data_IF_601065001210
#
_entry.id   IF_601065001210
#
_cell.length_a   1.000
_cell.length_b   1.000
_cell.length_c   1.000
_cell.angle_alpha   90.00
_cell.angle_beta   90.00
_cell.angle_gamma   90.00
#
_symmetry.space_group_name_H-M   'P 1'
#
loop_
_entity.id
_entity.type
_entity.pdbx_description
1 polymer ?
#
# COMPACT_ATOMS: atom_id res chain seq x y z
N UNK A 1 -8.06 11.69 -2.07
CA UNK A 1 -6.88 11.33 -1.18
C UNK A 1 -6.13 11.61 -2.10
N UNK A 2 -5.41 12.53 -1.06
CA UNK A 2 -3.69 12.77 -1.89
C UNK A 2 -3.00 12.06 -2.39
N UNK A 3 -2.17 12.25 -3.68
CA UNK A 3 -1.67 11.00 -4.47
C UNK A 3 -0.35 10.98 -3.79
N UNK A 4 0.08 9.73 -2.91
CA UNK A 4 1.41 10.00 -2.11
C UNK A 4 2.65 10.20 -3.02
N UNK A 5 3.33 10.54 -2.35
CA UNK A 5 4.68 11.55 -2.41
C UNK A 5 5.35 10.11 -3.59
N UNK A 6 5.38 8.84 -3.17
CA UNK A 6 6.12 7.60 -3.67
C UNK A 6 5.92 7.04 -4.95
N UNK A 7 4.31 7.82 -5.08
CA UNK A 7 3.55 7.38 -6.67
C UNK A 7 4.57 7.94 -7.86
N UNK A 8 4.92 9.72 -7.25
CA UNK A 8 5.17 10.80 -8.34
C UNK A 8 6.21 10.58 -8.74
N UNK A 9 7.10 9.95 -7.53
CA UNK A 9 8.46 8.89 -8.30
C UNK A 9 8.53 8.36 -9.59
N UNK A 10 7.69 6.69 -8.97
CA UNK A 10 6.87 5.79 -9.87
C UNK A 10 6.57 6.48 -11.01
N UNK A 11 5.84 7.24 -11.21
CA UNK A 11 5.09 7.54 -12.46
C UNK A 11 6.15 8.50 -13.23
N UNK A 12 7.37 8.88 -12.85
CA UNK A 12 8.56 9.63 -13.38
C UNK A 12 9.15 8.76 -14.11
N UNK A 13 9.07 7.24 -13.96
CA UNK A 13 10.08 6.38 -14.00
C UNK A 13 8.94 5.76 -15.08
N UNK A 14 8.27 6.20 -15.39
CA UNK A 14 7.29 5.42 -16.32
C UNK A 14 6.46 6.29 -17.30
N UNK A 15 7.00 5.87 -18.93
CA UNK A 15 6.12 6.85 -19.98
C UNK A 15 4.37 6.88 -19.73
N UNK A 16 4.27 8.05 -20.36
CA UNK A 16 2.84 8.41 -20.54
C UNK A 16 1.57 7.04 -20.81
N UNK A 17 2.46 5.97 -21.68
CA UNK A 17 1.32 5.16 -22.31
C UNK A 17 1.49 4.03 -21.70
N UNK A 18 2.81 3.94 -20.67
CA UNK A 18 2.80 3.04 -19.63
C UNK A 18 1.66 3.44 -18.48
N UNK A 19 1.79 4.30 -18.05
CA UNK A 19 0.41 5.07 -16.95
C UNK A 19 -0.88 4.74 -17.61
N UNK A 20 -0.90 5.18 -19.13
CA UNK A 20 -2.51 4.89 -18.99
C UNK A 20 -2.89 3.60 -19.32
N UNK A 21 -1.85 2.29 -19.79
CA UNK A 21 -1.70 1.32 -19.72
C UNK A 21 -2.20 0.31 -17.98
N UNK A 22 -1.33 0.73 -17.38
CA UNK A 22 -1.60 0.52 -16.18
C UNK A 22 -3.16 0.76 -15.37
N UNK A 23 -3.49 1.98 -15.64
CA UNK A 23 -5.11 2.00 -15.47
C UNK A 23 -6.07 1.04 -16.12
N UNK A 24 -5.93 0.71 -17.53
CA UNK A 24 -6.23 0.25 -18.27
C UNK A 24 -6.65 -0.85 -17.91
N UNK A 25 -5.25 -1.14 -17.48
CA UNK A 25 -5.31 -3.38 -17.43
C UNK A 25 -5.82 -3.48 -15.76
N UNK A 26 -5.54 -2.59 -14.62
CA UNK A 26 -6.58 -2.49 -13.53
C UNK A 26 -7.92 -2.52 -13.31
N UNK A 27 -8.60 -1.70 -14.37
CA UNK A 27 -9.85 -1.75 -14.82
C UNK A 27 -10.71 -2.92 -15.66
N UNK A 28 -9.46 -3.50 -16.64
CA UNK A 28 -9.88 -5.11 -17.07
C UNK A 28 -9.96 -6.12 -16.20
N UNK A 29 -8.99 -6.01 -15.00
CA UNK A 29 -8.60 -7.11 -14.06
C UNK A 29 -9.94 -7.04 -13.37
N UNK A 30 -10.80 -6.10 -12.96
CA UNK A 30 -11.28 -5.95 -11.89
C UNK A 30 -12.53 -6.08 -12.55
N UNK A 31 -12.91 -6.52 -13.93
CA UNK A 31 -14.11 -6.73 -14.94
C UNK A 31 -15.28 -5.86 -14.26
N UNK A 32 -15.05 -4.26 -14.11
CA UNK A 32 -15.68 -3.22 -14.15
C UNK A 32 -16.72 -3.19 -15.52
N UNK A 33 -16.03 -2.74 -16.75
CA UNK A 33 -16.30 -2.30 -17.93
C UNK A 33 -17.12 -3.44 -18.71
N UNK A 34 -17.10 -4.39 -18.18
CA UNK A 34 -17.81 -5.85 -19.12
C UNK A 34 -16.83 -6.90 -19.26
N UNK A 35 -17.19 -7.79 -20.04
CA UNK A 35 -16.02 -9.15 -19.76
C UNK A 35 -14.81 -8.84 -20.51
N UNK A 36 -14.01 -9.50 -19.30
CA UNK A 36 -12.47 -9.37 -19.47
C UNK A 36 -11.31 -9.63 -20.61
N UNK A 37 -11.26 -8.54 -21.46
CA UNK A 37 -9.98 -8.55 -22.44
C UNK A 37 -9.22 -9.44 -22.05
N UNK A 38 -8.59 -9.85 -23.57
CA UNK A 38 -7.39 -10.57 -23.15
C UNK A 38 -6.29 -9.70 -23.43
N UNK A 39 -4.76 -10.28 -23.28
CA UNK A 39 -3.53 -9.39 -23.20
C UNK A 39 -3.38 -9.20 -24.87
N UNK A 40 -3.74 -9.56 -25.43
CA UNK A 40 -3.77 -9.15 -27.51
C UNK A 40 -4.93 -8.19 -27.57
N UNK A 41 -5.97 -8.29 -26.87
CA UNK A 41 -6.86 -7.24 -27.12
C UNK A 41 -6.68 -5.73 -26.34
N UNK A 42 -6.18 -5.61 -25.34
CA UNK A 42 -5.82 -4.70 -24.10
C UNK A 42 -4.31 -3.97 -25.23
N UNK A 43 -3.57 -5.27 -25.44
CA UNK A 43 -2.60 -4.43 -26.15
C UNK A 43 -2.35 -3.48 -28.05
N UNK A 44 -3.70 -4.17 -28.40
CA UNK A 44 -4.70 -3.79 -29.93
C UNK A 44 -4.80 -2.01 -29.55
N UNK A 45 -5.81 -2.16 -27.96
CA UNK A 45 -6.35 -1.20 -27.58
C UNK A 45 -5.34 -0.05 -26.72
N UNK A 46 -4.16 -0.05 -26.86
CA UNK A 46 -2.79 0.31 -26.28
C UNK A 46 -2.07 0.88 -27.21
N UNK A 47 -2.56 0.31 -28.19
CA UNK A 47 -1.35 0.26 -29.45
C UNK A 47 0.02 0.07 -29.30
N UNK A 48 0.01 -1.13 -28.71
CA UNK A 48 1.89 -2.02 -28.28
C UNK A 48 1.42 -3.47 -28.39
N UNK A 49 2.40 -3.86 -28.64
CA UNK A 49 2.58 -5.55 -28.61
C UNK A 49 2.19 -6.35 -27.72
N UNK A 50 1.67 -7.26 -27.39
CA UNK A 50 1.65 -8.00 -26.70
C UNK A 50 2.64 -8.59 -25.93
N UNK A 51 3.87 -8.51 -26.14
CA UNK A 51 5.16 -8.88 -25.96
C UNK A 51 5.39 -7.84 -24.70
N UNK A 52 5.10 -6.58 -25.17
CA UNK A 52 5.83 -5.31 -24.45
C UNK A 52 4.33 -5.26 -23.25
N UNK A 53 3.45 -5.70 -23.36
CA UNK A 53 2.72 -5.38 -22.11
C UNK A 53 3.36 -6.88 -21.28
N UNK A 54 3.34 -7.78 -21.46
CA UNK A 54 4.14 -8.83 -20.43
C UNK A 54 5.33 -8.29 -20.31
N UNK A 55 5.88 -7.72 -20.55
CA UNK A 55 6.95 -7.26 -20.15
C UNK A 55 6.63 -5.93 -18.97
N UNK A 56 6.25 -5.11 -19.61
CA UNK A 56 5.37 -3.85 -18.42
C UNK A 56 5.27 -4.68 -16.91
N UNK A 57 3.88 -6.05 -17.30
CA UNK A 57 3.70 -6.93 -16.13
C UNK A 57 5.29 -7.48 -15.21
N UNK A 58 6.31 -7.15 -15.74
CA UNK A 58 7.37 -7.48 -15.18
C UNK A 58 7.95 -6.05 -13.97
N UNK A 59 7.98 -5.21 -14.57
CA UNK A 59 8.20 -3.65 -13.81
C UNK A 59 7.47 -3.76 -12.49
N UNK A 60 8.28 -3.53 -11.72
CA UNK A 60 7.60 -3.19 -10.16
C UNK A 60 7.43 -1.59 -10.04
N UNK A 61 7.29 -0.88 -11.28
CA UNK A 61 7.12 0.74 -10.76
C UNK A 61 5.48 0.60 -11.55
N UNK A 62 5.60 -0.33 -11.96
CA UNK A 62 4.47 -0.24 -13.06
C UNK A 62 3.17 -0.88 -12.24
N UNK A 63 3.68 -2.42 -11.98
CA UNK A 63 2.68 -3.05 -11.01
C UNK A 63 1.84 -2.12 -9.43
N UNK A 64 3.00 -1.45 -9.02
CA UNK A 64 2.49 -0.95 -7.69
C UNK A 64 1.09 0.32 -8.44
N UNK A 65 1.65 0.79 -10.00
CA UNK A 65 0.95 1.63 -10.06
C UNK A 65 -0.70 1.20 -10.47
N UNK A 66 -0.42 0.24 -10.96
CA UNK A 66 -1.76 -0.89 -11.41
C UNK A 66 -2.59 -0.93 -9.77
N UNK A 67 -1.81 -1.07 -9.08
CA UNK A 67 -2.35 -1.96 -7.40
C UNK A 67 -2.81 -0.63 -7.12
N UNK A 68 -1.95 0.52 -6.82
CA UNK A 68 -2.90 2.13 -6.69
C UNK A 68 -3.85 2.20 -7.16
N UNK A 69 -3.94 1.99 -8.95
CA UNK A 69 -5.06 2.34 -9.30
C UNK A 69 -6.54 1.11 -9.00
N UNK A 70 -6.59 -0.31 -8.72
CA UNK A 70 -6.90 -0.90 -8.23
C UNK A 70 -7.26 -0.45 -6.68
N UNK A 71 -6.68 -0.41 -6.20
CA UNK A 71 -7.08 0.52 -4.95
C UNK A 71 -8.28 1.51 -4.56
N UNK A 72 -7.78 2.67 -5.39
CA UNK A 72 -8.59 3.54 -6.10
C UNK A 72 -10.04 2.93 -6.35
N UNK A 73 -10.12 2.50 -6.98
CA UNK A 73 -11.43 1.92 -7.77
C UNK A 73 -12.36 1.15 -7.30
N UNK A 74 -11.46 -0.17 -6.64
CA UNK A 74 -12.04 -0.60 -5.17
C UNK A 74 -12.83 -0.16 -4.15
N UNK A 75 -12.04 1.22 -3.56
CA UNK A 75 -12.64 1.70 -2.60
C UNK A 75 -14.27 2.98 -3.18
N UNK A 76 -14.21 3.30 -4.65
CA UNK A 76 -15.30 3.92 -4.88
C UNK A 76 -16.12 2.43 -4.74
N UNK A 77 -16.31 1.45 -4.99
CA UNK A 77 -17.09 0.23 -4.28
C UNK A 77 -17.36 0.09 -3.47
N UNK A 78 -16.44 0.67 -2.15
CA UNK A 78 -16.92 -0.03 -0.71
C UNK A 78 -18.07 0.44 -0.38
N UNK A 79 -18.97 1.46 -0.80
CA UNK A 79 -20.72 1.90 -0.31
C UNK A 79 -21.17 0.79 -0.63
N UNK A 80 -21.18 0.34 -2.42
CA UNK A 80 -21.63 -1.10 -2.75
C UNK A 80 -21.61 -2.46 -1.89
N UNK A 81 -20.03 -2.54 -1.96
CA UNK A 81 -19.68 -4.10 -0.77
C UNK A 81 -20.39 -4.08 0.71
N UNK A 82 -20.50 -2.41 0.89
CA UNK A 82 -21.52 -2.78 2.58
C UNK A 82 -22.80 -2.84 2.08
N UNK A 83 -23.55 -2.50 1.30
CA UNK A 83 -24.87 -2.57 0.84
C UNK A 83 -24.51 -3.99 0.69
N UNK A 84 -24.48 -4.62 -0.65
CA UNK A 84 -24.35 -5.89 -0.04
C UNK A 84 -24.27 -6.75 1.32
N UNK A 85 -23.31 -6.68 1.76
CA UNK A 85 -23.33 -7.06 3.17
C UNK A 85 -24.39 -6.95 4.08
N UNK A 86 -25.02 -5.60 4.34
CA UNK A 86 -26.21 -5.09 5.49
C UNK A 86 -27.32 -6.26 4.63
N UNK A 87 -27.65 -6.61 3.44
CA UNK A 87 -28.36 -7.43 2.80
C UNK A 87 -28.59 -8.83 3.39
N UNK A 88 -26.90 -9.35 3.29
CA UNK A 88 -27.14 -10.69 3.44
C UNK A 88 -26.79 -10.79 5.04
N UNK A 89 -27.23 -9.74 5.73
CA UNK A 89 -27.07 -9.86 7.23
C UNK A 89 -28.66 -9.93 7.50
N UNK A 90 -29.19 -9.22 6.91
CA UNK A 90 -30.73 -8.97 6.92
C UNK A 90 -31.49 -10.26 6.49
N UNK A 91 -30.76 -10.78 5.72
CA UNK A 91 -31.31 -12.03 4.93
C UNK A 91 -31.07 -13.64 5.92
N UNK A 92 -30.09 -13.02 7.49
CA UNK A 92 -29.92 -14.27 8.08
C UNK A 92 -30.92 -14.81 9.15
N UNK A 93 -31.47 -15.73 8.85
CA UNK A 93 -31.91 -16.44 10.16
C UNK A 93 -31.37 -17.48 10.45
N UNK A 94 -32.04 -18.35 11.29
CA UNK A 94 -31.75 -19.40 12.04
C UNK A 94 -30.60 -20.39 11.71
N UNK A 95 -31.30 -21.13 10.44
CA UNK A 95 -30.52 -21.79 9.37
C UNK A 95 -29.61 -21.42 8.54
N UNK A 96 -29.37 -20.03 8.30
CA UNK A 96 -27.86 -19.19 7.73
C UNK A 96 -26.72 -18.90 8.00
N UNK A 97 -25.61 -19.04 7.18
CA UNK A 97 -24.58 -18.81 7.51
C UNK A 97 -24.48 -17.40 8.26
N UNK A 98 -24.41 -17.41 9.79
CA UNK A 98 -23.79 -16.37 10.80
C UNK A 98 -22.75 -15.22 10.04
N UNK A 99 -21.47 -15.61 9.19
CA UNK A 99 -20.39 -15.36 8.96
C UNK A 99 -20.40 -13.76 8.11
N UNK A 100 -21.62 -13.40 7.80
CA UNK A 100 -22.04 -11.81 7.20
C UNK A 100 -21.57 -10.88 8.44
N UNK A 101 -22.30 -11.09 9.48
CA UNK A 101 -22.24 -10.56 10.71
C UNK A 101 -20.92 -10.91 12.21
N UNK A 102 -20.38 -11.92 11.69
CA UNK A 102 -18.95 -11.96 12.10
C UNK A 102 -17.95 -10.77 11.17
N UNK A 103 -18.01 -10.94 9.63
CA UNK A 103 -17.19 -10.10 9.24
C UNK A 103 -17.55 -8.63 9.42
N UNK A 104 -18.72 -8.05 9.61
CA UNK A 104 -18.94 -6.45 9.84
C UNK A 104 -18.47 -6.67 11.47
N UNK A 105 -19.22 -7.00 12.62
CA UNK A 105 -18.09 -7.27 13.35
C UNK A 105 -16.85 -6.85 13.68
N UNK A 106 -15.73 -7.87 13.07
CA UNK A 106 -14.63 -7.39 12.32
C UNK A 106 -13.82 -6.43 12.15
N UNK A 107 -14.66 -5.66 11.01
CA UNK A 107 -14.70 -4.37 10.30
C UNK A 107 -14.55 -3.44 11.53
N UNK A 108 -15.49 -3.18 12.22
CA UNK A 108 -15.83 -2.50 13.42
C UNK A 108 -14.98 -2.58 14.51
N UNK A 109 -14.17 -3.54 14.64
CA UNK A 109 -13.02 -3.87 15.63
C UNK A 109 -14.00 -4.38 16.97
N UNK A 110 -15.02 -5.02 16.97
CA UNK A 110 -15.76 -5.78 18.10
C UNK A 110 -15.61 -7.10 18.60
N UNK A 111 -14.80 -8.03 18.14
CA UNK A 111 -14.45 -9.35 18.54
C UNK A 111 -13.16 -8.98 18.88
N UNK A 112 -12.77 -8.91 20.04
CA UNK A 112 -11.70 -9.83 20.90
C UNK A 112 -11.68 -10.77 20.67
N UNK A 113 -10.10 -11.52 20.51
CA UNK A 113 -9.44 -12.53 20.37
C UNK A 113 -8.99 -12.95 21.93
N UNK A 114 -8.97 -13.69 22.53
CA UNK A 114 -8.47 -14.00 23.43
C UNK A 114 -7.31 -15.27 23.18
N UNK A 115 -5.80 -15.32 23.35
CA UNK A 115 -5.01 -15.87 23.38
C UNK A 115 -4.46 -16.46 24.86
N UNK A 116 -4.96 -17.69 25.21
CA UNK A 116 -4.03 -18.04 26.14
C UNK A 116 -3.00 -18.81 26.16
N UNK A 117 -1.43 -18.59 26.52
CA UNK A 117 -0.11 -18.89 26.30
C UNK A 117 -0.04 -20.03 27.29
N UNK A 118 -0.16 -20.91 27.65
CA UNK A 118 0.62 -21.59 28.57
C UNK A 118 2.23 -21.61 28.02
N UNK A 119 2.36 -21.25 29.02
CA UNK A 119 4.37 -21.76 28.90
C UNK A 119 4.51 -23.06 29.29
N UNK A 120 5.01 -23.82 28.77
CA UNK A 120 5.38 -25.39 29.21
C UNK A 120 6.84 -25.31 29.43
N UNK A 121 8.09 -24.39 29.31
CA UNK A 121 9.50 -24.40 29.09
C UNK A 121 9.85 -24.59 30.85
N UNK A 122 10.69 -25.52 30.78
CA UNK A 122 11.26 -25.41 32.01
C UNK A 122 12.42 -24.14 32.09
N UNK A 123 12.54 -23.07 33.11
CA UNK A 123 13.33 -22.50 33.46
C UNK A 123 14.60 -23.10 33.25
N UNK A 124 15.56 -22.73 32.37
CA UNK A 124 16.98 -23.18 32.83
C UNK A 124 17.61 -21.85 33.42
N UNK A 125 17.31 -22.19 34.42
CA UNK A 125 18.05 -21.44 35.59
C UNK A 125 19.81 -21.41 35.54
N UNK A 126 20.35 -22.05 34.64
CA UNK A 126 21.37 -21.86 34.17
C UNK A 126 21.99 -20.55 33.49
N UNK A 127 21.09 -20.46 32.87
CA UNK A 127 21.38 -18.72 31.33
C UNK A 127 21.43 -17.69 32.58
N UNK A 128 22.77 -17.27 32.80
CA UNK A 128 22.73 -15.92 33.12
C UNK A 128 22.26 -15.25 32.12
N UNK A 129 20.96 -13.55 32.94
CA UNK A 129 20.69 -12.79 32.38
C UNK A 129 21.14 -11.88 31.19
N UNK A 130 21.12 -12.53 29.70
CA UNK A 130 22.08 -11.42 28.77
C UNK A 130 21.91 -9.97 28.96
N UNK A 131 23.09 -10.12 29.16
CA UNK A 131 23.49 -8.52 29.20
C UNK A 131 23.09 -7.78 27.93
N UNK A 132 22.10 -7.42 27.85
CA UNK A 132 21.75 -6.24 27.02
C UNK A 132 22.11 -5.04 26.75
N UNK A 133 23.12 -4.66 27.64
CA UNK A 133 23.55 -3.08 27.54
C UNK A 133 24.59 -2.35 26.59
N UNK A 134 25.10 -3.92 25.62
CA UNK A 134 25.66 -3.38 24.63
C UNK A 134 25.11 -3.22 23.36
N UNK A 135 23.81 -3.82 23.19
CA UNK A 135 22.79 -4.06 22.64
C UNK A 135 22.01 -2.64 22.21
N UNK A 136 21.76 -2.00 23.33
CA UNK A 136 21.02 -0.95 24.09
C UNK A 136 21.33 0.21 23.75
N UNK A 137 23.45 0.11 23.68
CA UNK A 137 23.98 1.12 23.43
C UNK A 137 24.05 1.52 22.09
N UNK A 138 24.57 -0.21 21.37
CA UNK A 138 24.35 0.01 19.57
C UNK A 138 23.00 0.45 19.05
N UNK A 139 21.82 -0.18 19.45
CA UNK A 139 20.66 0.89 19.35
C UNK A 139 20.39 2.54 19.00
N UNK A 140 20.91 2.96 20.56
CA UNK A 140 20.92 3.88 20.50
C UNK A 140 21.53 4.97 19.80
N UNK A 141 22.98 4.40 19.50
CA UNK A 141 23.66 5.14 18.29
C UNK A 141 23.12 5.31 17.07
N UNK A 142 22.56 3.73 16.86
CA UNK A 142 22.10 4.03 15.57
C UNK A 142 21.19 4.75 15.12
N UNK A 143 20.30 5.26 16.25
CA UNK A 143 19.19 5.68 16.31
C UNK A 143 19.94 7.45 15.98
N UNK A 144 20.36 7.71 17.18
CA UNK A 144 20.99 8.84 17.13
C UNK A 144 21.70 9.60 15.88
N UNK A 145 22.69 8.50 15.42
CA UNK A 145 22.79 8.48 13.80
C UNK A 145 22.38 8.83 12.60
N UNK A 146 20.94 8.56 12.90
CA UNK A 146 19.39 8.59 12.20
C UNK A 146 18.85 9.94 12.21
N UNK A 147 18.81 10.21 13.34
CA UNK A 147 18.58 12.05 13.98
C UNK A 147 19.43 12.66 13.32
N UNK A 148 20.89 12.49 13.66
CA UNK A 148 21.89 13.84 12.93
C UNK A 148 21.29 13.62 11.21
N UNK A 149 20.95 12.74 10.76
CA UNK A 149 20.82 13.16 9.07
C UNK A 149 19.56 13.72 8.86
N UNK A 150 18.80 13.61 9.80
CA UNK A 150 17.43 14.44 9.50
C UNK A 150 17.58 16.07 9.53
N UNK A 151 18.88 16.72 10.23
CA UNK A 151 18.90 17.64 10.68
C UNK A 151 19.85 18.81 9.44
N UNK A 152 20.74 17.66 8.65
CA UNK A 152 21.17 18.30 7.31
C UNK A 152 20.39 18.70 6.50
N UNK A 153 19.15 17.96 5.96
CA UNK A 153 18.53 18.32 4.70
C UNK A 153 17.06 19.49 5.20
N UNK A 154 17.50 20.36 7.01
CA UNK A 154 16.76 21.18 7.13
C UNK A 154 17.32 22.61 7.13
N UNK A 155 18.79 22.79 6.81
CA UNK A 155 19.52 23.82 6.30
C UNK A 155 20.06 24.00 5.19
N UNK A 156 20.27 23.37 4.07
CA UNK A 156 20.29 23.52 3.08
C UNK A 156 18.94 24.31 2.10
N UNK A 157 17.82 23.81 2.28
CA UNK A 157 17.02 24.54 1.85
C UNK A 157 16.72 26.26 2.00
N UNK A 158 17.26 26.65 2.82
CA UNK A 158 17.15 28.22 3.28
C UNK A 158 17.65 29.21 3.02
N UNK A 159 19.04 28.85 1.96
CA UNK A 159 20.19 29.58 1.20
C UNK A 159 19.62 30.02 0.04
N UNK A 160 18.94 29.02 -0.79
CA UNK A 160 18.81 29.01 -2.35
C UNK A 160 17.72 29.70 -2.21
N UNK A 161 16.55 30.18 -1.45
CA UNK A 161 15.63 30.94 -1.40
C UNK A 161 16.00 32.54 -1.34
N UNK A 162 17.04 32.53 -0.35
CA UNK A 162 17.74 34.25 -0.24
C UNK A 162 19.08 34.41 -1.86
N UNK A 163 19.08 33.99 -2.58
CA UNK A 163 20.13 34.66 -3.78
C UNK A 163 18.34 34.70 -4.66
N UNK A 164 17.30 34.63 -4.85
CA UNK A 164 16.35 35.01 -5.55
C UNK A 164 15.78 36.38 -5.50
N UNK A 165 15.82 36.62 -4.37
CA UNK A 165 15.06 38.20 -3.99
C UNK A 165 16.01 39.24 -4.08
N UNK A 166 17.17 39.01 -3.62
CA UNK A 166 18.37 39.60 -4.02
C UNK A 166 18.57 40.26 -5.64
N UNK A 167 18.07 39.22 -6.29
CA UNK A 167 18.26 40.01 -8.08
C UNK A 167 16.87 40.19 -8.63
N UNK A 168 16.26 40.23 -7.91
CA UNK A 168 14.46 40.70 -8.22
C UNK A 168 14.50 42.51 -7.73
N UNK A 169 15.59 42.81 -6.91
CA UNK A 169 15.50 44.29 -6.75
C UNK A 169 17.05 45.10 -6.89
N UNK A 170 17.56 44.50 -7.87
CA UNK A 170 18.66 45.37 -8.17
C UNK A 170 18.16 45.74 -9.63
#
# INVERSE_FOLDING_TARGET
MAKPQYLVKLEAQLSPIQRKAAYMLAVNDLGIDGPRKTQIQMAGEIGVSDSTIRRWNQNPAFIKLMEYHTDIIMNRYHARVMGKLINLIEQTDATKSVKPLELYMKLRGLLADRHEHHWTGEMDKSAEPKDWSKELDAAEKALRDLDDVIDIEAEDVTEDEKEEEKKSNG
#
